data_IF_823021621221
#
_entry.id   IF_823021621221
#
_cell.length_a   1.000
_cell.length_b   1.000
_cell.length_c   1.000
_cell.angle_alpha   90.00
_cell.angle_beta   90.00
_cell.angle_gamma   90.00
#
_symmetry.space_group_name_H-M   'P 1'
#
loop_
_entity.id
_entity.type
_entity.pdbx_description
1 polymer ?
#
# COMPACT_ATOMS: atom_id res chain seq x y z
N UNK A 1 -2.68 10.03 25.02
CA UNK A 1 -2.96 9.49 24.06
C UNK A 1 -2.15 8.16 24.03
N UNK A 2 -3.95 7.31 23.85
CA UNK A 2 -3.87 6.04 24.10
C UNK A 2 -3.16 5.28 22.88
N UNK A 3 -2.25 4.50 22.62
CA UNK A 3 -1.81 3.65 21.78
C UNK A 3 -2.29 2.32 22.04
N UNK A 4 -3.61 2.25 21.75
CA UNK A 4 -3.95 0.99 21.80
C UNK A 4 -4.22 0.19 20.14
N UNK A 5 -3.67 0.33 19.34
CA UNK A 5 -3.72 -0.55 18.00
C UNK A 5 -3.39 -1.88 18.04
N UNK A 6 -4.09 -2.29 19.41
CA UNK A 6 -4.13 -4.00 19.72
C UNK A 6 -5.08 -4.32 18.21
N UNK A 7 -3.76 -5.38 17.65
CA UNK A 7 -4.31 -5.67 15.98
C UNK A 7 -5.75 -6.88 16.34
N UNK A 8 -6.95 -6.47 16.24
CA UNK A 8 -7.80 -7.37 15.98
C UNK A 8 -8.52 -6.98 14.87
N UNK A 9 -7.39 -6.90 14.02
CA UNK A 9 -8.47 -7.02 12.58
C UNK A 9 -8.35 -8.21 11.91
N UNK A 10 -9.14 -8.98 12.05
CA UNK A 10 -9.48 -10.30 11.37
C UNK A 10 -8.84 -10.52 10.03
N UNK A 11 -7.25 -11.51 10.04
CA UNK A 11 -6.20 -11.42 9.75
C UNK A 11 -6.83 -11.86 7.90
N UNK A 12 -8.14 -12.69 8.68
CA UNK A 12 -8.52 -13.81 7.05
C UNK A 12 -9.58 -12.84 6.85
N UNK A 13 -9.58 -11.87 7.00
CA UNK A 13 -10.69 -10.91 6.46
C UNK A 13 -9.65 -9.71 5.95
N UNK A 14 -8.60 -9.39 6.83
CA UNK A 14 -7.54 -8.58 5.72
C UNK A 14 -7.30 -8.94 4.64
N UNK A 15 -6.65 -10.39 4.45
CA UNK A 15 -6.07 -11.16 3.96
C UNK A 15 -6.99 -11.06 2.52
N UNK A 16 -8.31 -11.53 2.38
CA UNK A 16 -9.49 -11.44 1.77
C UNK A 16 -9.34 -10.05 1.00
N UNK A 17 -9.73 -8.86 2.04
CA UNK A 17 -9.70 -7.45 1.17
C UNK A 17 -8.54 -7.41 0.42
N UNK A 18 -7.45 -7.34 0.97
CA UNK A 18 -5.94 -7.46 0.07
C UNK A 18 -6.06 -7.91 -1.33
N UNK A 19 -6.20 -9.37 -1.34
CA UNK A 19 -6.38 -10.28 -2.34
C UNK A 19 -7.32 -9.81 -3.41
N UNK A 20 -8.66 -9.18 -2.85
CA UNK A 20 -10.17 -9.00 -3.94
C UNK A 20 -9.11 -7.45 -4.16
N UNK A 21 -8.68 -6.63 -3.30
CA UNK A 21 -8.42 -5.50 -4.38
C UNK A 21 -7.06 -5.50 -5.04
N UNK A 22 -6.16 -6.06 -4.94
CA UNK A 22 -4.74 -6.79 -5.33
C UNK A 22 -5.02 -7.21 -7.19
N UNK A 23 -6.46 -7.82 -7.05
CA UNK A 23 -7.08 -8.55 -7.90
C UNK A 23 -7.53 -7.49 -9.15
N UNK A 24 -8.45 -6.72 -8.58
CA UNK A 24 -8.73 -5.37 -9.32
C UNK A 24 -7.63 -4.43 -10.15
N UNK A 25 -7.25 -4.30 -9.17
CA UNK A 25 -5.85 -3.22 -9.32
C UNK A 25 -4.46 -4.12 -10.78
N UNK A 26 -4.86 -5.28 -10.51
CA UNK A 26 -3.69 -5.87 -11.66
C UNK A 26 -4.41 -5.85 -12.76
N UNK A 27 -6.10 -6.04 -12.98
CA UNK A 27 -6.73 -6.16 -14.18
C UNK A 27 -6.84 -4.64 -14.86
N UNK A 28 -6.78 -3.36 -13.78
CA UNK A 28 -6.80 -2.22 -14.11
C UNK A 28 -4.92 -1.63 -14.71
N UNK A 29 -4.18 -2.52 -14.18
CA UNK A 29 -2.98 -2.01 -13.91
C UNK A 29 -2.19 -1.48 -15.69
N UNK A 30 -2.77 -2.45 -16.57
CA UNK A 30 -2.08 -2.04 -18.01
C UNK A 30 -3.08 -0.44 -18.80
N UNK A 31 -4.24 -0.36 -18.25
CA UNK A 31 -4.86 0.87 -18.06
C UNK A 31 -4.28 2.09 -17.37
N UNK A 32 -3.34 1.84 -16.77
CA UNK A 32 -3.25 3.01 -15.39
C UNK A 32 -1.40 3.22 -15.67
N UNK A 33 -1.01 1.66 -16.62
CA UNK A 33 0.34 1.60 -16.50
C UNK A 33 0.96 3.01 -18.05
N UNK A 34 0.35 3.38 -18.37
CA UNK A 34 0.86 4.36 -19.59
C UNK A 34 1.36 5.97 -18.43
N UNK A 35 0.77 6.06 -17.90
CA UNK A 35 1.52 7.34 -17.04
C UNK A 35 2.69 6.98 -16.51
N UNK A 36 2.69 5.49 -15.75
CA UNK A 36 4.24 5.38 -15.00
C UNK A 36 5.38 5.22 -15.84
N UNK A 37 5.99 5.98 -17.08
CA UNK A 37 6.80 6.02 -17.00
C UNK A 37 8.12 6.54 -15.95
N UNK A 38 8.63 5.71 -15.62
CA UNK A 38 9.44 5.84 -14.25
C UNK A 38 10.73 5.14 -14.70
N UNK A 39 11.98 5.86 -14.06
CA UNK A 39 13.20 5.89 -13.95
C UNK A 39 13.19 4.68 -12.68
N UNK A 40 14.68 3.78 -12.62
CA UNK A 40 15.14 3.06 -12.05
C UNK A 40 14.03 1.91 -11.75
N UNK A 41 12.95 1.19 -12.11
CA UNK A 41 11.87 0.45 -11.83
C UNK A 41 12.96 -1.02 -11.28
N UNK A 42 14.35 -1.54 -11.17
CA UNK A 42 14.88 -2.16 -11.09
C UNK A 42 15.08 -2.50 -9.49
N UNK A 43 14.96 -1.29 -9.08
CA UNK A 43 15.20 -0.62 -7.50
C UNK A 43 13.42 -0.40 -6.92
N UNK A 44 13.10 -1.02 -7.51
CA UNK A 44 11.80 -0.65 -6.64
C UNK A 44 11.11 -2.41 -5.77
N UNK A 45 11.52 -1.72 -4.63
CA UNK A 45 10.93 -3.17 -3.35
C UNK A 45 9.82 -3.84 -3.27
N UNK A 46 8.71 -3.21 -4.09
CA UNK A 46 7.66 -3.80 -4.88
C UNK A 46 7.03 -3.27 -5.96
N UNK A 47 6.32 -4.32 -6.83
CA UNK A 47 5.48 -3.90 -7.60
C UNK A 47 4.29 -2.77 -7.33
N UNK A 48 4.20 -1.78 -8.60
CA UNK A 48 3.38 -1.13 -8.68
C UNK A 48 1.58 -1.55 -8.21
N UNK A 49 1.07 -2.40 -8.62
CA UNK A 49 -0.06 -2.67 -8.10
C UNK A 49 -0.02 -3.91 -6.56
N UNK A 50 1.09 -3.42 -6.52
CA UNK A 50 1.33 -3.68 -4.25
C UNK A 50 1.32 -2.29 -4.37
N UNK A 51 1.89 -1.18 -4.64
CA UNK A 51 1.69 -0.23 -3.64
C UNK A 51 0.18 0.27 -4.30
N UNK A 52 -0.37 0.70 -4.96
CA UNK A 52 -1.62 1.06 -5.48
C UNK A 52 -2.63 0.20 -4.30
N UNK A 53 -2.64 -0.92 -3.96
CA UNK A 53 -3.54 -2.19 -2.97
C UNK A 53 -3.46 -1.57 -1.51
N UNK A 54 -1.77 -1.67 -1.47
CA UNK A 54 -2.35 -0.88 -0.12
C UNK A 54 -2.02 0.82 0.27
N UNK A 55 -2.34 0.95 -0.73
CA UNK A 55 -2.79 3.01 -0.94
C UNK A 55 -4.21 2.74 -0.43
N UNK A 56 -4.86 1.50 -1.48
CA UNK A 56 -6.15 1.82 -1.27
C UNK A 56 -6.76 1.12 -0.12
N UNK A 57 -6.50 -0.01 0.16
CA UNK A 57 -6.54 -0.44 1.49
C UNK A 57 -6.47 0.13 2.82
N UNK A 58 -5.57 0.99 2.93
CA UNK A 58 -5.42 2.06 3.80
C UNK A 58 -6.50 3.23 4.17
N UNK A 59 -6.79 3.55 3.00
CA UNK A 59 -8.01 4.17 3.03
C UNK A 59 -9.53 3.84 3.13
N UNK A 60 -9.13 2.46 3.03
CA UNK A 60 -10.89 1.80 3.12
C UNK A 60 -10.55 1.34 4.95
N UNK A 61 -9.38 1.21 5.45
CA UNK A 61 -9.43 1.13 6.91
C UNK A 61 -9.81 2.51 7.72
N UNK A 62 -9.76 3.54 7.38
CA UNK A 62 -9.62 4.85 7.42
C UNK A 62 -8.55 5.44 8.20
N UNK A 63 -6.98 4.51 8.00
CA UNK A 63 -5.85 5.24 7.97
C UNK A 63 -5.87 6.66 7.90
N UNK A 64 -5.80 7.57 8.62
CA UNK A 64 -5.88 9.63 8.17
C UNK A 64 -4.06 9.44 8.34
N UNK A 65 -3.42 8.77 9.66
CA UNK A 65 -1.80 9.21 9.45
C UNK A 65 -1.08 8.16 8.84
N UNK A 66 -0.76 9.24 7.80
CA UNK A 66 0.79 8.21 7.01
C UNK A 66 2.00 7.71 7.94
N UNK A 67 2.11 7.94 9.25
CA UNK A 67 2.89 7.12 10.10
C UNK A 67 2.21 6.26 10.61
N UNK A 68 0.96 5.98 11.18
CA UNK A 68 0.16 5.11 11.69
C UNK A 68 0.10 3.50 10.66
N UNK A 69 -0.44 4.23 9.33
CA UNK A 69 0.03 3.42 8.50
C UNK A 69 0.86 2.69 7.63
N UNK A 70 2.19 3.07 7.54
CA UNK A 70 3.23 2.87 7.22
C UNK A 70 3.62 1.47 8.35
N UNK A 71 3.43 1.71 10.16
CA UNK A 71 4.00 1.32 10.34
C UNK A 71 2.59 -0.18 10.69
N UNK A 72 1.36 0.06 9.90
CA UNK A 72 0.67 -1.27 10.14
C UNK A 72 0.71 -1.99 9.07
N UNK A 73 1.60 -1.47 7.99
CA UNK A 73 1.85 -2.33 6.98
C UNK A 73 3.03 -3.17 7.73
N UNK A 74 4.16 -2.75 8.26
CA UNK A 74 5.21 -3.36 8.15
C UNK A 74 5.06 -4.36 8.93
N UNK A 75 4.05 -4.00 10.25
CA UNK A 75 3.85 -4.83 11.36
C UNK A 75 2.75 -6.00 10.80
N UNK A 76 2.02 -6.16 10.34
CA UNK A 76 1.03 -6.62 9.25
C UNK A 76 1.23 -7.76 8.33
N UNK A 77 1.62 -6.95 6.94
CA UNK A 77 1.82 -7.47 5.69
C UNK A 77 2.81 -7.80 5.26
N UNK A 78 3.80 -6.65 5.61
CA UNK A 78 5.38 -6.99 5.07
C UNK A 78 6.10 -7.00 5.57
N UNK A 79 7.50 -7.82 5.26
CA UNK A 79 8.44 -7.13 6.61
C UNK A 79 9.13 -6.03 5.72
N UNK A 80 9.09 -5.01 7.00
CA UNK A 80 10.75 -4.19 6.51
C UNK A 80 11.44 -4.00 5.84
N UNK A 81 12.20 -4.49 5.24
CA UNK A 81 13.07 -4.99 4.05
C UNK A 81 12.65 -4.63 2.80
N UNK A 82 11.58 -5.58 2.91
CA UNK A 82 10.57 -6.21 1.60
C UNK A 82 9.38 -4.71 1.08
N UNK A 83 9.20 -3.95 2.14
CA UNK A 83 8.55 -2.52 2.08
C UNK A 83 9.27 -1.79 1.96
N UNK A 84 8.77 -0.67 0.92
CA UNK A 84 9.35 1.16 0.83
C UNK A 84 9.31 1.54 1.76
N UNK A 85 10.68 2.12 2.69
CA UNK A 85 10.56 3.47 3.59
C UNK A 85 9.52 4.24 3.40
N UNK A 86 8.61 5.07 4.54
CA UNK A 86 7.51 5.62 4.45
C UNK A 86 7.77 6.79 3.55
N UNK A 87 8.63 7.96 3.52
CA UNK A 87 9.32 9.09 3.05
C UNK A 87 8.91 8.24 1.00
N UNK A 88 9.28 7.37 1.04
CA UNK A 88 9.71 6.84 -0.60
C UNK A 88 8.39 6.56 -0.70
N UNK A 89 7.64 5.33 0.02
CA UNK A 89 6.13 4.82 0.06
C UNK A 89 5.22 6.10 -0.36
N UNK A 90 4.81 6.88 0.62
CA UNK A 90 4.02 8.86 0.84
C UNK A 90 4.24 9.10 -0.67
N UNK A 91 4.95 9.69 -0.62
CA UNK A 91 6.14 10.23 -2.32
C UNK A 91 5.57 9.03 -3.32
N UNK A 92 5.30 7.95 -3.77
CA UNK A 92 4.81 7.36 -4.66
C UNK A 92 3.19 7.03 -4.62
N UNK A 93 2.49 7.37 -3.27
CA UNK A 93 1.27 7.49 -3.36
C UNK A 93 0.93 9.08 -4.13
N UNK A 94 1.21 9.87 -3.43
CA UNK A 94 0.99 11.21 -3.90
C UNK A 94 1.31 11.52 -5.22
N UNK A 95 1.98 10.71 -6.03
CA UNK A 95 1.82 10.64 -7.85
C UNK A 95 0.58 9.89 -8.33
N UNK A 96 0.18 9.02 -7.35
CA UNK A 96 -1.31 8.52 -7.56
C UNK A 96 -2.40 8.93 -7.52
N UNK A 97 -1.93 10.15 -6.77
CA UNK A 97 -2.90 10.69 -6.21
C UNK A 97 -3.09 11.81 -7.44
N UNK A 98 -4.17 11.52 -8.50
CA UNK A 98 -4.07 12.71 -9.68
C UNK A 98 -4.58 13.92 -8.84
N UNK A 99 -4.23 15.34 -9.36
CA UNK A 99 -4.50 16.31 -8.52
C UNK A 99 -6.00 16.67 -8.73
#
# INVERSE_FOLDING_TARGET
MQEHFHFTTDRVKLQKQYASILLFVSAQLSSIQIPLQRRNRHLLKQKDEVIITIHVLGKLLGFTSERAWHRFVIGNLFPKDLFPERSRYNRRCRALSFA
#
